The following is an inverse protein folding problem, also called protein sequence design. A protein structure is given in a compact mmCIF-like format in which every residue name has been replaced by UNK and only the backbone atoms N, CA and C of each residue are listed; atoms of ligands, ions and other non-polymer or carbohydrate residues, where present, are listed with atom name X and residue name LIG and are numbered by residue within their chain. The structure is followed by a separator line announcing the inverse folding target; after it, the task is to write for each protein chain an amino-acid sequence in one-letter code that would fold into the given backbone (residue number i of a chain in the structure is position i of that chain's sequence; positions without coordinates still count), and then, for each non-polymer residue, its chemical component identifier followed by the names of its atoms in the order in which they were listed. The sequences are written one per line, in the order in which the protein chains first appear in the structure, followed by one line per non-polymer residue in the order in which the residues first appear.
data_IF_522099468516
#
_entry.id   IF_522099468516
#
_cell.length_a   1.000
_cell.length_b   1.000
_cell.length_c   1.000
_cell.angle_alpha   90.00
_cell.angle_beta   90.00
_cell.angle_gamma   90.00
#
_symmetry.space_group_name_H-M   'P 1'
#
loop_
_entity.id
_entity.type
_entity.pdbx_description
1 polymer ?
#
# COMPACT_ATOMS: atom_id res chain seq x y z
N UNK A 1 75.12 -21.36 -3.45
CA UNK A 1 73.82 -19.89 -3.62
C UNK A 1 72.88 -20.13 -4.23
N UNK A 2 71.60 -20.26 -3.73
CA UNK A 2 70.45 -20.38 -4.49
C UNK A 2 69.32 -19.22 -4.09
N UNK A 3 69.19 -18.20 -5.12
CA UNK A 3 68.35 -16.95 -5.04
C UNK A 3 66.78 -17.46 -5.20
N UNK A 4 66.10 -17.11 -4.28
CA UNK A 4 64.53 -17.61 -4.39
C UNK A 4 64.21 -16.07 -4.90
N UNK A 5 63.27 -16.12 -5.74
CA UNK A 5 62.82 -15.08 -6.62
C UNK A 5 61.15 -14.72 -5.83
N UNK A 6 61.03 -14.11 -5.15
CA UNK A 6 59.47 -13.84 -4.68
C UNK A 6 58.76 -13.03 -5.50
N UNK A 7 57.84 -13.68 -6.03
CA UNK A 7 56.41 -12.86 -7.03
C UNK A 7 55.47 -12.29 -6.24
N UNK A 8 56.03 -10.61 -6.12
CA UNK A 8 54.53 -10.31 -5.24
C UNK A 8 53.73 -10.36 -6.36
N UNK A 9 52.59 -11.03 -6.21
CA UNK A 9 51.16 -10.46 -6.84
C UNK A 9 49.86 -9.44 -6.30
N UNK A 10 50.33 -8.38 -7.34
CA UNK A 10 49.63 -7.23 -7.00
C UNK A 10 47.91 -7.22 -7.48
N UNK A 11 47.14 -7.55 -6.71
CA UNK A 11 45.70 -7.59 -6.16
C UNK A 11 45.12 -6.46 -6.52
N UNK A 12 44.91 -5.87 -7.94
CA UNK A 12 43.97 -5.14 -8.53
C UNK A 12 42.53 -4.88 -7.81
N UNK A 13 42.11 -4.61 -6.79
CA UNK A 13 41.03 -4.41 -6.37
C UNK A 13 40.38 -2.98 -7.04
N UNK A 14 39.73 -3.90 -8.38
CA UNK A 14 38.61 -2.65 -8.96
C UNK A 14 37.49 -2.12 -8.04
N UNK A 15 37.66 -0.94 -8.12
CA UNK A 15 36.62 -0.20 -7.68
C UNK A 15 35.15 -0.69 -8.05
N UNK A 16 34.51 -1.30 -7.27
CA UNK A 16 32.92 -1.63 -7.41
C UNK A 16 32.65 -0.11 -7.45
N UNK A 17 32.15 0.06 -8.56
CA UNK A 17 31.25 1.38 -9.48
C UNK A 17 30.12 1.08 -8.54
N UNK A 18 29.95 2.13 -7.68
CA UNK A 18 28.59 2.20 -6.91
C UNK A 18 27.73 2.91 -8.43
N UNK A 19 26.52 1.88 -8.47
CA UNK A 19 25.53 2.20 -9.47
C UNK A 19 24.84 3.45 -9.35
N UNK A 20 25.13 4.36 -10.29
CA UNK A 20 24.54 5.55 -10.23
C UNK A 20 22.79 5.43 -10.00
N UNK A 21 22.61 5.73 -8.62
CA UNK A 21 21.30 5.50 -8.02
C UNK A 21 20.64 6.38 -9.36
N UNK A 22 19.74 6.22 -10.14
CA UNK A 22 19.02 6.88 -10.92
C UNK A 22 17.93 7.36 -10.05
N UNK A 23 17.62 8.58 -9.99
CA UNK A 23 16.51 9.47 -9.11
C UNK A 23 15.07 8.76 -10.34
N UNK A 24 14.00 8.65 -9.51
CA UNK A 24 12.80 8.08 -10.11
C UNK A 24 12.31 9.74 -11.11
N UNK A 25 12.41 9.45 -11.94
CA UNK A 25 11.60 10.29 -13.36
C UNK A 25 10.65 10.78 -12.46
N UNK A 26 9.73 11.70 -13.08
CA UNK A 26 8.55 12.34 -13.03
C UNK A 26 7.85 11.44 -14.68
N UNK A 27 6.38 11.29 -13.78
CA UNK A 27 5.43 11.21 -14.61
C UNK A 27 5.75 11.89 -16.54
N UNK A 28 5.33 11.43 -17.41
CA UNK A 28 5.02 12.13 -18.42
C UNK A 28 3.52 12.62 -17.84
N UNK A 29 3.45 14.14 -18.39
CA UNK A 29 2.59 15.14 -17.87
C UNK A 29 1.28 14.61 -17.91
N UNK A 30 1.04 14.15 -19.19
CA UNK A 30 -0.28 13.61 -19.94
C UNK A 30 -0.62 12.55 -18.50
N UNK A 31 -0.01 11.87 -17.94
CA UNK A 31 -0.23 10.53 -17.31
C UNK A 31 -0.30 11.46 -15.39
N UNK A 32 0.42 12.32 -15.19
CA UNK A 32 0.89 13.25 -14.30
C UNK A 32 -0.73 14.18 -14.01
N UNK A 33 -1.60 14.04 -15.16
CA UNK A 33 -2.80 15.32 -14.95
C UNK A 33 -3.79 14.44 -14.86
N UNK A 34 -4.20 13.04 -15.58
CA UNK A 34 -4.65 12.07 -14.90
C UNK A 34 -5.12 11.48 -13.99
N UNK A 35 -3.87 11.14 -13.14
CA UNK A 35 -3.64 11.06 -11.68
C UNK A 35 -3.95 12.40 -10.75
N UNK A 36 -3.97 13.36 -11.07
CA UNK A 36 -4.03 14.54 -10.42
C UNK A 36 -5.88 14.98 -10.51
N UNK A 37 -6.06 14.32 -11.80
CA UNK A 37 -7.75 15.23 -11.90
C UNK A 37 -8.51 13.53 -11.19
N UNK A 38 -8.05 12.83 -10.60
CA UNK A 38 -9.14 11.49 -10.18
C UNK A 38 -10.12 12.76 -9.09
N UNK A 39 -11.17 12.17 -9.89
CA UNK A 39 -12.46 12.44 -8.73
C UNK A 39 -12.77 11.79 -7.05
N UNK A 40 -12.82 12.59 -6.53
CA UNK A 40 -13.25 12.12 -4.83
C UNK A 40 -14.56 11.61 -5.03
N UNK A 41 -14.75 10.26 -4.51
CA UNK A 41 -16.04 10.07 -4.05
C UNK A 41 -16.55 11.02 -3.02
N UNK A 42 -18.00 11.18 -2.85
CA UNK A 42 -18.54 11.95 -1.49
C UNK A 42 -18.31 11.58 -0.08
N UNK A 43 -18.09 12.16 0.52
CA UNK A 43 -18.27 11.66 1.89
C UNK A 43 -19.20 10.24 2.21
N UNK A 44 -18.67 9.58 2.99
CA UNK A 44 -19.77 8.79 3.41
C UNK A 44 -20.70 9.19 4.76
N UNK A 45 -21.50 9.02 4.73
CA UNK A 45 -22.62 9.64 5.54
C UNK A 45 -22.51 9.24 7.26
N UNK A 46 -21.68 8.24 7.33
CA UNK A 46 -20.89 7.92 8.68
C UNK A 46 -19.53 6.80 8.47
N UNK A 47 -18.49 7.43 9.21
CA UNK A 47 -17.53 6.48 9.37
C UNK A 47 -17.51 5.51 10.27
N UNK A 48 -16.70 4.48 9.99
CA UNK A 48 -16.57 3.33 10.87
C UNK A 48 -16.45 3.52 12.34
N UNK A 49 -17.37 2.97 13.21
CA UNK A 49 -16.88 3.41 14.47
C UNK A 49 -17.40 4.91 15.26
N UNK A 50 -17.28 5.77 14.31
CA UNK A 50 -17.13 7.31 14.38
C UNK A 50 -16.13 7.60 14.69
N UNK A 51 -14.99 6.51 14.25
CA UNK A 51 -13.49 6.52 14.67
C UNK A 51 -12.62 6.86 13.59
N UNK A 52 -11.35 7.74 13.21
CA UNK A 52 -10.22 8.01 12.01
C UNK A 52 -9.54 7.15 12.42
N UNK A 53 -9.19 6.02 11.68
CA UNK A 53 -8.11 4.70 11.44
C UNK A 53 -6.68 5.74 11.15
N UNK A 54 -6.26 6.69 12.41
CA UNK A 54 -4.83 7.37 11.63
C UNK A 54 -3.32 6.37 11.31
N UNK A 55 -4.29 5.34 12.08
CA UNK A 55 -2.45 3.88 11.77
C UNK A 55 -3.73 2.79 11.48
N UNK A 56 -2.50 1.92 10.83
CA UNK A 56 -3.13 0.42 10.96
C UNK A 56 -3.27 -0.27 12.21
N UNK A 57 -4.44 -0.71 12.22
CA UNK A 57 -4.30 -2.35 13.39
C UNK A 57 -4.07 -3.83 13.31
N UNK A 58 -3.85 -3.29 11.68
CA UNK A 58 -3.31 -4.73 11.11
C UNK A 58 -1.71 -5.06 11.22
N UNK A 59 -0.53 -6.20 12.07
CA UNK A 59 0.48 -6.47 12.16
C UNK A 59 0.90 -7.05 11.63
N UNK A 60 0.61 -8.11 10.57
CA UNK A 60 1.32 -9.09 9.69
C UNK A 60 1.51 -8.87 8.08
N UNK A 61 1.26 -7.82 7.65
CA UNK A 61 1.44 -7.08 6.59
C UNK A 61 2.72 -8.08 5.23
N UNK A 62 3.63 -8.19 6.46
CA UNK A 62 5.29 -8.97 6.62
C UNK A 62 4.69 -10.50 5.74
N UNK A 63 3.56 -10.91 5.50
CA UNK A 63 2.79 -12.26 5.04
C UNK A 63 2.41 -11.81 3.57
N UNK A 64 2.08 -10.62 3.20
CA UNK A 64 2.05 -10.49 2.15
C UNK A 64 3.49 -9.88 1.26
N UNK A 65 4.59 -10.08 1.89
CA UNK A 65 5.97 -9.28 1.61
C UNK A 65 6.69 -10.80 0.09
N UNK A 66 6.91 -11.25 0.04
CA UNK A 66 7.01 -12.21 -0.60
C UNK A 66 6.02 -12.80 -1.89
N UNK A 67 4.88 -11.84 -2.02
CA UNK A 67 3.73 -12.08 -2.74
C UNK A 67 4.00 -10.57 -3.81
N UNK A 68 4.61 -9.99 -3.44
CA UNK A 68 4.24 -8.45 -4.28
C UNK A 68 5.59 -7.38 -4.04
N UNK A 69 7.05 -8.43 -3.56
CA UNK A 69 8.39 -8.00 -4.04
C UNK A 69 8.26 -7.48 -5.20
N UNK A 70 9.45 -7.02 -5.70
CA UNK A 70 9.61 -6.40 -5.99
C UNK A 70 8.34 -6.30 -7.81
N UNK A 71 7.21 -5.84 -7.26
CA UNK A 71 6.30 -6.38 -8.52
C UNK A 71 6.04 -5.43 -9.35
N UNK A 72 6.52 -3.76 -8.92
CA UNK A 72 6.10 -2.85 -9.56
C UNK A 72 5.23 -2.30 -9.97
N UNK A 73 4.81 -1.72 -11.24
CA UNK A 73 3.04 -1.21 -11.73
C UNK A 73 2.70 0.01 -10.63
N UNK A 74 1.15 0.08 -10.38
CA UNK A 74 0.36 1.05 -9.66
C UNK A 74 -0.10 0.04 -8.39
N UNK A 75 0.33 0.00 -7.06
CA UNK A 75 -0.16 0.16 -5.56
C UNK A 75 -1.37 1.44 -5.19
N UNK A 76 -2.46 0.84 -5.12
CA UNK A 76 -3.64 1.04 -4.49
C UNK A 76 -3.59 0.42 -3.35
N UNK A 77 -3.40 1.27 -2.13
CA UNK A 77 -3.46 1.03 -1.15
C UNK A 77 -4.52 1.90 0.09
N UNK A 78 -5.38 0.88 0.83
CA UNK A 78 -6.17 1.60 1.61
C UNK A 78 -5.88 1.84 3.16
N UNK A 79 -5.97 3.10 3.71
CA UNK A 79 -5.41 3.74 4.93
C UNK A 79 -4.23 3.88 4.58
N UNK A 80 -3.35 3.94 5.93
CA UNK A 80 -1.49 5.06 6.34
C UNK A 80 -1.16 4.60 5.78
N UNK A 81 0.07 4.02 7.13
CA UNK A 81 1.62 3.97 7.42
C UNK A 81 1.33 2.06 6.78
N UNK A 82 0.80 1.63 6.38
CA UNK A 82 0.86 0.09 6.23
C UNK A 82 1.24 0.12 4.81
N UNK A 83 0.69 1.07 3.77
CA UNK A 83 0.83 1.44 2.37
C UNK A 83 2.36 1.63 2.22
N UNK A 84 3.09 2.75 2.84
CA UNK A 84 4.46 2.88 2.57
C UNK A 84 5.32 0.83 3.06
N UNK A 85 5.00 0.32 4.02
CA UNK A 85 5.73 -1.05 4.11
C UNK A 85 5.45 -1.39 2.38
N UNK A 86 4.29 -1.90 2.20
CA UNK A 86 4.88 -2.41 1.26
C UNK A 86 4.56 -1.96 -0.48
N UNK A 87 5.05 -0.17 -0.47
CA UNK A 87 5.56 0.57 -1.15
C UNK A 87 7.05 0.05 -1.38
N UNK A 88 7.53 -0.13 0.20
CA UNK A 88 8.95 -0.38 -0.21
C UNK A 88 9.64 -1.48 -0.49
N UNK A 89 8.55 -2.93 -0.81
CA UNK A 89 8.82 -4.36 -0.39
C UNK A 89 8.27 -4.18 -2.36
N UNK A 90 7.33 -3.64 -2.90
CA UNK A 90 6.45 -3.88 -3.79
C UNK A 90 7.44 -2.92 -4.99
N UNK A 91 8.13 -2.32 -4.70
CA UNK A 91 8.60 -1.02 -5.71
C UNK A 91 7.58 -0.35 -6.56
N UNK A 92 6.57 -0.30 -6.10
CA UNK A 92 5.89 0.51 -7.53
C UNK A 92 6.02 1.91 -8.03
N UNK A 93 5.73 1.81 -9.22
CA UNK A 93 5.75 2.96 -10.02
C UNK A 93 5.11 4.27 -10.07
N UNK A 94 3.63 3.99 -9.50
CA UNK A 94 3.08 5.08 -8.88
C UNK A 94 2.25 4.38 -7.54
N UNK A 95 1.79 5.16 -6.56
CA UNK A 95 1.36 5.14 -5.32
C UNK A 95 0.26 6.04 -5.37
N UNK A 96 -1.62 5.06 -5.06
CA UNK A 96 -2.74 5.54 -4.72
C UNK A 96 -2.53 4.88 -3.49
N UNK A 97 -2.90 6.08 -2.53
CA UNK A 97 -3.24 6.21 -1.09
C UNK A 97 -4.53 6.92 -1.17
N UNK A 98 -5.29 5.22 -1.03
CA UNK A 98 -6.92 5.79 -1.08
C UNK A 98 -7.57 5.44 0.16
N UNK A 99 -8.72 6.32 1.25
CA UNK A 99 -9.62 6.16 1.76
C UNK A 99 -10.83 6.48 1.86
N UNK A 100 -12.01 6.68 1.93
CA UNK A 100 -13.27 6.66 2.67
C UNK A 100 -13.51 7.89 3.63
N UNK A 101 -12.48 7.77 4.19
CA UNK A 101 -12.44 8.57 5.17
C UNK A 101 -11.46 9.60 4.96
N UNK A 102 -12.26 11.23 4.81
CA UNK A 102 -11.47 12.17 4.33
C UNK A 102 -10.25 12.69 5.39
N UNK A 103 -9.88 12.21 6.74
CA UNK A 103 -9.22 12.65 7.09
C UNK A 103 -8.23 11.63 6.79
N UNK A 104 -7.86 10.81 6.41
CA UNK A 104 -6.61 9.98 5.97
C UNK A 104 -6.10 10.51 4.81
N UNK A 105 -6.38 10.75 3.67
CA UNK A 105 -5.75 11.84 2.68
C UNK A 105 -5.55 13.14 3.03
N UNK A 106 -5.85 13.61 4.13
CA UNK A 106 -4.94 14.53 4.87
C UNK A 106 -4.04 14.22 5.37
N UNK A 107 -3.88 13.46 6.62
CA UNK A 107 -2.54 12.83 7.28
C UNK A 107 -1.46 12.47 6.11
N UNK A 108 -1.70 12.25 4.90
CA UNK A 108 -0.98 11.91 3.92
C UNK A 108 0.28 13.24 3.55
N UNK A 109 -0.47 14.36 4.08
CA UNK A 109 0.08 15.77 3.33
C UNK A 109 1.15 16.00 4.40
N UNK A 110 0.99 15.29 5.65
CA UNK A 110 2.36 15.72 7.08
C UNK A 110 4.05 14.35 6.37
N UNK A 111 2.54 13.07 5.95
CA UNK A 111 3.17 12.02 4.88
C UNK A 111 4.87 12.53 4.13
N UNK A 112 3.67 13.18 3.32
CA UNK A 112 4.69 13.76 2.18
C UNK A 112 5.90 14.74 2.30
N UNK A 113 5.42 15.69 3.51
CA UNK A 113 6.31 16.58 4.25
C UNK A 113 7.29 15.90 4.56
N UNK A 114 7.18 15.03 5.61
CA UNK A 114 8.21 13.87 6.23
C UNK A 114 9.00 13.40 5.08
N UNK A 115 8.41 12.69 4.27
CA UNK A 115 9.43 11.97 3.05
C UNK A 115 10.49 13.24 2.29
N UNK A 116 9.88 14.35 1.75
CA UNK A 116 10.37 14.84 1.16
C UNK A 116 11.59 15.80 1.91
N UNK A 117 11.47 16.31 3.13
CA UNK A 117 12.22 16.97 3.93
C UNK A 117 13.46 15.95 4.44
N UNK A 118 13.35 14.60 4.71
CA UNK A 118 14.08 13.63 5.36
C UNK A 118 15.23 13.16 3.90
N UNK A 119 16.23 12.80 4.70
CA UNK A 119 17.46 12.18 3.62
C UNK A 119 17.34 10.89 4.19
N UNK A 120 17.02 10.02 4.84
CA UNK A 120 16.74 8.41 5.82
C UNK A 120 15.79 8.55 6.54
N UNK A 121 16.04 7.70 7.13
CA UNK A 121 14.89 6.91 8.14
C UNK A 121 14.97 7.21 9.47
N UNK A 122 16.14 7.45 9.62
CA UNK A 122 16.39 8.70 11.14
C UNK A 122 15.51 9.65 11.06
N UNK A 123 15.77 10.34 9.98
CA UNK A 123 15.61 11.69 9.90
C UNK A 123 13.71 12.00 9.75
N UNK A 124 13.20 10.79 9.50
CA UNK A 124 11.81 10.47 9.10
C UNK A 124 10.98 10.44 10.04
N UNK A 125 11.47 9.28 10.90
CA UNK A 125 11.17 8.94 11.99
C UNK A 125 11.88 10.92 13.37
N UNK A 126 12.28 11.16 13.39
CA UNK A 126 12.64 12.48 14.06
C UNK A 126 11.72 13.16 13.78
N UNK A 127 10.90 13.53 12.54
CA UNK A 127 10.28 14.27 11.99
C UNK A 127 8.56 14.08 13.09
N UNK A 128 8.49 12.74 12.98
CA UNK A 128 7.14 12.74 14.36
C UNK A 128 7.36 12.45 15.34
N UNK A 129 8.91 13.02 16.07
CA UNK A 129 8.90 13.22 17.71
C UNK A 129 8.20 14.25 17.88
N UNK A 130 8.24 13.94 19.33
CA UNK A 130 7.48 15.07 19.66
C UNK A 130 8.39 16.47 20.13
N UNK A 131 9.53 16.73 20.36
CA UNK A 131 10.16 17.76 20.43
C UNK A 131 10.30 18.53 18.97
N UNK A 132 9.58 17.78 18.13
CA UNK A 132 9.58 18.54 16.32
C UNK A 132 8.10 19.03 16.02
N UNK A 133 7.44 18.33 16.78
CA UNK A 133 6.07 18.36 16.53
C UNK A 133 5.08 19.80 16.74
N UNK A 134 5.76 20.91 17.18
CA UNK A 134 5.53 22.23 16.85
C UNK A 134 6.11 22.74 15.65
N UNK A 135 7.56 22.45 15.39
CA UNK A 135 7.95 23.26 14.36
C UNK A 135 7.51 22.87 13.18
N UNK A 136 7.19 21.33 13.24
CA UNK A 136 6.29 20.56 11.79
C UNK A 136 4.75 21.04 12.01
N UNK A 137 4.06 21.26 12.89
CA UNK A 137 3.07 22.26 12.78
C UNK A 137 2.65 23.07 12.06
N UNK A 138 3.81 24.39 12.43
CA UNK A 138 3.97 25.41 11.61
C UNK A 138 4.55 25.21 10.11
N UNK A 139 5.43 24.69 9.46
CA UNK A 139 5.55 24.21 8.55
C UNK A 139 4.48 23.75 7.67
N UNK A 140 3.57 22.99 8.07
CA UNK A 140 2.41 22.21 7.83
C UNK A 140 1.35 23.73 7.41
N UNK A 141 1.09 24.65 8.31
CA UNK A 141 0.71 25.96 8.56
C UNK A 141 1.22 26.38 7.43
N UNK A 142 2.34 26.58 7.25
CA UNK A 142 2.87 27.42 5.89
C UNK A 142 2.48 27.18 4.97
N UNK A 143 2.17 25.69 4.78
CA UNK A 143 2.36 25.00 3.53
C UNK A 143 0.83 24.86 3.10
N UNK A 144 0.43 24.77 3.79
CA UNK A 144 -1.65 24.10 3.80
C UNK A 144 -2.46 24.97 4.88
N UNK A 145 -1.79 25.92 5.52
CA UNK A 145 -2.68 27.05 5.95
C UNK A 145 -4.03 27.80 5.41
N UNK A 146 -3.11 28.28 4.19
CA UNK A 146 -4.22 28.99 3.05
C UNK A 146 -4.79 28.16 2.23
N UNK A 147 -4.56 26.91 2.12
CA UNK A 147 -5.03 26.10 1.13
C UNK A 147 -6.40 25.90 1.38
N UNK A 148 -7.73 27.02 1.45
CA UNK A 148 -9.13 26.17 1.66
C UNK A 148 -9.80 24.99 0.73
N UNK A 149 -9.23 24.92 -0.85
CA UNK A 149 -9.14 23.75 -1.35
C UNK A 149 -8.86 22.61 -0.69
N UNK A 150 -7.63 22.53 -0.07
CA UNK A 150 -7.21 21.44 0.80
C UNK A 150 -7.73 21.25 1.65
N UNK A 151 -8.74 21.48 2.60
CA UNK A 151 -8.73 21.81 4.02
C UNK A 151 -7.71 21.98 4.73
N UNK A 152 -6.83 23.26 4.44
CA UNK A 152 -5.63 23.47 5.31
C UNK A 152 -5.74 23.24 6.87
N UNK A 153 -6.66 23.70 7.68
CA UNK A 153 -6.92 23.50 8.91
C UNK A 153 -7.56 22.14 9.69
N UNK A 154 -8.19 21.79 8.77
CA UNK A 154 -8.33 19.62 8.94
C UNK A 154 -7.36 19.22 9.06
N UNK A 155 -5.85 19.36 8.01
CA UNK A 155 -4.80 18.93 7.92
C UNK A 155 -3.99 19.47 8.76
N UNK A 156 -4.23 20.19 9.72
CA UNK A 156 -3.23 20.72 10.89
C UNK A 156 -4.12 20.02 12.11
N UNK A 157 -5.14 19.53 12.46
CA UNK A 157 -5.89 19.04 13.01
C UNK A 157 -5.62 17.42 12.91
N UNK A 158 -5.43 16.81 11.85
CA UNK A 158 -5.20 15.76 11.90
C UNK A 158 -4.05 15.29 11.90
N UNK A 159 -2.95 16.10 11.80
CA UNK A 159 -1.11 15.86 12.16
C UNK A 159 -1.60 16.43 13.59
N UNK A 160 -2.16 16.60 14.44
CA UNK A 160 -2.24 17.48 15.78
C UNK A 160 -2.48 15.91 16.36
N UNK A 161 -3.74 15.48 16.30
CA UNK A 161 -4.23 13.69 16.71
C UNK A 161 -3.20 12.43 16.38
N UNK A 162 -3.09 12.62 15.03
CA UNK A 162 -2.83 11.67 14.44
C UNK A 162 -1.07 11.39 14.80
N UNK A 163 -0.19 12.54 15.16
CA UNK A 163 1.49 12.32 15.47
C UNK A 163 1.38 11.10 16.39
N UNK A 164 1.04 11.75 17.71
CA UNK A 164 1.57 10.34 18.78
C UNK A 164 1.40 8.99 18.89
N UNK A 165 0.24 9.00 17.57
CA UNK A 165 0.12 7.33 17.42
C UNK A 165 0.38 6.94 16.54
N UNK A 166 0.72 8.23 14.92
CA UNK A 166 1.96 7.77 14.01
C UNK A 166 3.58 7.18 14.47
N UNK A 167 3.91 8.42 15.81
CA UNK A 167 5.20 8.20 16.81
C UNK A 167 5.33 6.65 17.08
N UNK A 168 4.28 6.22 17.89
CA UNK A 168 4.48 4.70 18.54
C UNK A 168 3.94 3.61 17.64
N UNK A 169 3.27 4.05 16.48
CA UNK A 169 3.09 2.70 15.43
C UNK A 169 4.52 2.85 15.03
N UNK A 170 4.90 3.91 14.24
CA UNK A 170 6.33 3.36 13.59
C UNK A 170 7.81 2.76 14.17
N UNK A 171 7.69 2.93 15.91
CA UNK A 171 8.42 2.10 16.86
C UNK A 171 7.90 0.83 16.61
N UNK A 172 6.75 0.96 17.06
CA UNK A 172 6.11 -0.75 17.18
C UNK A 172 6.82 -1.71 15.86
N UNK A 173 6.18 -0.55 14.47
CA UNK A 173 7.15 -1.69 13.52
C UNK A 173 8.28 -2.07 13.05
N UNK A 174 8.82 -1.47 13.06
CA UNK A 174 10.60 -1.71 13.49
C UNK A 174 10.63 -2.62 14.51
N UNK A 175 10.38 -2.42 15.45
CA UNK A 175 10.70 -3.46 16.65
C UNK A 175 9.99 -4.76 16.16
N UNK A 176 8.78 -4.91 16.03
CA UNK A 176 8.36 -6.07 15.74
C UNK A 176 8.46 -6.66 14.22
N UNK A 177 8.54 -6.07 13.40
CA UNK A 177 9.16 -6.82 12.24
C UNK A 177 10.64 -7.12 12.33
N UNK A 178 11.09 -6.04 13.04
CA UNK A 178 12.90 -6.43 13.03
C UNK A 178 12.87 -8.17 13.97
N UNK A 179 11.55 -8.10 14.88
CA UNK A 179 12.16 -9.38 15.39
C UNK A 179 11.83 -10.68 14.62
N UNK A 180 11.01 -10.58 13.23
CA UNK A 180 10.65 -11.49 12.23
C UNK A 180 11.92 -11.50 11.68
N UNK A 181 13.05 -10.93 11.45
CA UNK A 181 13.96 -10.83 10.59
C UNK A 181 13.15 -9.82 8.99
N UNK A 182 12.23 -9.08 9.22
CA UNK A 182 11.60 -8.28 8.28
C UNK A 182 12.09 -6.99 7.87
N UNK A 183 12.67 -6.08 6.94
CA UNK A 183 13.02 -4.99 6.49
C UNK A 183 12.16 -4.33 6.14
N UNK A 184 12.29 -3.27 6.67
CA UNK A 184 11.34 -1.96 5.69
C UNK A 184 11.93 -1.01 5.65
N UNK A 185 11.02 0.30 5.17
CA UNK A 185 11.58 1.55 4.74
C UNK A 185 11.76 2.11 6.02
N UNK A 186 11.80 1.74 7.15
CA UNK A 186 12.23 2.43 8.45
C UNK A 186 13.61 2.22 8.82
N UNK A 187 13.33 0.64 8.34
CA UNK A 187 15.01 0.12 8.35
C UNK A 187 16.65 0.08 7.58
N UNK A 188 15.48 0.18 6.26
CA UNK A 188 16.30 -0.51 5.08
C UNK A 188 16.22 1.12 4.39
N UNK A 189 17.29 1.34 3.99
CA UNK A 189 18.17 2.83 3.42
C UNK A 189 17.73 2.67 1.79
N UNK A 190 17.33 1.39 0.85
CA UNK A 190 16.73 1.43 -0.43
C UNK A 190 15.23 1.35 -0.25
N UNK A 191 15.11 0.85 0.38
CA UNK A 191 13.05 0.50 0.43
C UNK A 191 12.65 2.25 0.62
N UNK A 192 13.06 2.88 2.28
CA UNK A 192 13.37 4.27 2.40
C UNK A 192 12.79 5.06 0.81
N UNK A 193 14.18 4.92 0.28
CA UNK A 193 14.30 6.12 -0.84
C UNK A 193 13.89 5.82 -1.65
N UNK A 194 13.10 4.48 -2.06
CA UNK A 194 12.30 4.07 -3.31
C UNK A 194 10.87 5.31 -2.91
N UNK A 195 10.34 5.14 -1.79
CA UNK A 195 9.24 5.65 -1.20
C UNK A 195 9.47 6.96 -1.44
N UNK A 196 10.55 7.58 -0.90
CA UNK A 196 10.50 8.91 -0.66
C UNK A 196 10.95 9.73 -2.03
N UNK A 197 11.21 9.06 -2.90
CA UNK A 197 11.55 9.12 -4.50
C UNK A 197 10.61 9.60 -5.21
N UNK A 198 9.27 8.54 -4.60
CA UNK A 198 7.89 8.42 -5.42
C UNK A 198 7.12 10.16 -5.21
N UNK A 199 7.50 10.16 -3.64
CA UNK A 199 7.11 11.32 -3.14
C UNK A 199 7.37 12.33 -3.76
N UNK A 200 8.82 12.76 -3.83
CA UNK A 200 9.97 13.99 -4.66
C UNK A 200 9.34 13.83 -6.71
N UNK A 201 9.20 12.62 -6.90
CA UNK A 201 9.29 12.50 -8.17
C UNK A 201 7.32 12.98 -8.61
N UNK A 202 6.57 13.38 -7.53
CA UNK A 202 5.02 13.63 -7.69
C UNK A 202 4.14 12.11 -8.05
N UNK A 203 4.79 11.21 -7.86
CA UNK A 203 4.00 9.52 -8.28
C UNK A 203 3.47 9.44 -6.96
N UNK A 204 2.93 10.03 -6.04
CA UNK A 204 1.72 9.62 -5.16
C UNK A 204 0.77 10.37 -5.33
N UNK A 205 -0.06 9.99 -5.09
CA UNK A 205 -1.62 10.45 -5.30
C UNK A 205 -2.20 9.82 -3.83
N UNK A 206 -2.76 11.01 -3.02
CA UNK A 206 -3.66 10.65 -2.11
C UNK A 206 -5.08 11.28 -2.32
N UNK A 207 -5.98 10.05 -2.25
CA UNK A 207 -7.36 10.48 -2.91
C UNK A 207 -8.28 10.03 -1.63
N UNK A 208 -9.44 10.74 -1.22
CA UNK A 208 -10.55 10.28 -0.95
C UNK A 208 -11.22 9.31 -1.54
N UNK A 209 -11.43 7.93 -1.28
CA UNK A 209 -12.03 6.73 -2.22
C UNK A 209 -13.17 6.13 -1.36
N UNK A 210 -14.02 5.18 -1.76
CA UNK A 210 -14.77 4.36 -1.94
C UNK A 210 -14.82 3.32 -2.27
N UNK A 211 -14.28 2.54 -2.34
CA UNK A 211 -14.49 1.16 -3.49
C UNK A 211 -15.73 0.63 -3.55
N UNK A 212 -16.30 1.22 -3.10
CA UNK A 212 -17.99 0.55 -4.02
C UNK A 212 -18.95 1.85 -4.57
N UNK A 213 -18.11 3.14 -4.86
CA UNK A 213 -18.66 4.32 -5.22
C UNK A 213 -18.30 4.29 -6.71
N UNK A 214 -18.41 5.47 -7.51
CA UNK A 214 -18.71 5.08 -9.01
C UNK A 214 -17.99 6.44 -9.28
N UNK A 215 -16.73 6.78 -8.83
CA UNK A 215 -15.82 7.85 -9.42
C UNK A 215 -14.42 7.31 -9.42
N UNK A 216 -13.61 7.09 -7.97
CA UNK A 216 -12.23 7.33 -7.54
C UNK A 216 -11.63 6.14 -8.14
N UNK A 217 -12.11 4.79 -8.25
CA UNK A 217 -11.79 3.92 -8.97
C UNK A 217 -11.84 3.88 -10.05
N UNK A 218 -12.80 3.85 -10.43
CA UNK A 218 -12.95 3.82 -12.32
C UNK A 218 -11.98 5.08 -13.01
N UNK A 219 -11.55 6.08 -12.42
CA UNK A 219 -10.78 6.97 -12.81
C UNK A 219 -9.19 6.59 -12.54
N UNK A 220 -8.84 5.85 -11.27
CA UNK A 220 -7.82 4.93 -10.98
C UNK A 220 -7.19 4.19 -11.89
N UNK A 221 -8.55 3.26 -12.40
CA UNK A 221 -8.40 2.75 -13.69
C UNK A 221 -8.57 2.94 -15.05
N UNK A 222 -9.08 4.56 -14.82
CA UNK A 222 -8.42 4.69 -16.49
C UNK A 222 -7.00 5.62 -16.63
N UNK A 223 -6.79 6.23 -15.25
CA UNK A 223 -5.73 6.69 -15.23
C UNK A 223 -4.30 6.18 -15.17
N UNK A 224 -4.34 5.08 -14.97
CA UNK A 224 -3.63 3.26 -15.02
C UNK A 224 -3.30 3.45 -16.40
N UNK A 225 -4.64 3.03 -17.31
CA UNK A 225 -4.67 2.63 -18.90
C UNK A 225 -3.65 3.74 -19.14
N UNK A 226 -4.07 4.93 -19.04
CA UNK A 226 -3.57 6.28 -19.91
C UNK A 226 -1.86 6.42 -19.57
N UNK A 227 -1.41 5.97 -18.85
CA UNK A 227 0.14 5.77 -17.90
C UNK A 227 0.97 4.88 -18.87
N UNK A 228 0.07 3.62 -19.38
CA UNK A 228 0.50 2.64 -19.67
C UNK A 228 1.21 1.49 -18.87
N UNK A 229 0.60 1.93 -17.46
CA UNK A 229 1.14 0.69 -16.09
C UNK A 229 -0.21 0.33 -15.70
N UNK A 230 0.28 -1.11 -15.72
CA UNK A 230 -0.87 -2.14 -14.53
C UNK A 230 -0.31 -1.72 -13.11
N UNK A 231 -2.07 -2.12 -12.77
CA UNK A 231 -2.46 -2.05 -11.11
C UNK A 231 -1.91 -3.37 -11.00
N UNK A 232 -0.92 -3.53 -9.99
CA UNK A 232 -0.24 -5.12 -9.28
C UNK A 232 -0.73 -4.81 -8.07
N UNK A 233 -0.47 -4.23 -7.20
CA UNK A 233 -0.94 -4.23 -5.92
C UNK A 233 -2.24 -3.68 -5.62
N UNK A 234 -4.03 -4.37 -5.01
CA UNK A 234 -4.40 -3.53 -4.80
C UNK A 234 -4.81 -3.73 -3.21
N UNK A 235 -4.50 -3.31 -2.07
CA UNK A 235 -4.90 -3.69 -0.43
C UNK A 235 -6.24 -2.61 -0.12
N UNK A 236 -7.18 -4.04 0.04
CA UNK A 236 -8.53 -3.18 0.35
C UNK A 236 -8.52 -3.20 1.94
N UNK A 237 -7.17 -3.33 2.64
CA UNK A 237 -7.26 -3.78 4.37
C UNK A 237 -8.43 -4.81 4.55
N UNK A 238 -9.31 -4.61 5.81
CA UNK A 238 -10.87 -5.62 6.31
C UNK A 238 -11.71 -5.15 5.22
N UNK A 239 -11.68 -3.83 4.76
CA UNK A 239 -13.22 -3.24 4.09
C UNK A 239 -13.94 -4.07 3.15
N UNK A 240 -13.84 -5.32 2.48
CA UNK A 240 -14.48 -6.01 1.96
C UNK A 240 -15.53 -6.81 2.65
N UNK A 241 -14.99 -6.50 4.05
CA UNK A 241 -16.00 -7.40 5.02
C UNK A 241 -17.22 -6.83 5.63
N UNK A 242 -17.40 -5.34 5.58
CA UNK A 242 -18.22 -4.61 5.58
C UNK A 242 -19.31 -4.37 4.46
N UNK A 243 -19.18 -4.52 3.55
CA UNK A 243 -20.05 -4.30 2.22
C UNK A 243 -20.47 -5.55 1.07
N UNK A 244 -21.05 -6.02 0.82
CA UNK A 244 -21.47 -6.70 -0.71
C UNK A 244 -20.72 -6.42 -1.85
N UNK A 245 -20.46 -7.57 -2.61
CA UNK A 245 -20.15 -7.25 -3.62
C UNK A 245 -20.76 -6.81 -5.03
N UNK A 246 -21.54 -5.30 -4.77
CA UNK A 246 -22.57 -5.12 -5.93
C UNK A 246 -22.14 -4.72 -7.45
N UNK A 247 -22.74 -4.28 -8.17
CA UNK A 247 -22.69 -4.31 -9.59
C UNK A 247 -21.62 -2.94 -9.93
N UNK A 248 -21.32 -2.03 -8.74
CA UNK A 248 -21.00 -1.15 -9.03
C UNK A 248 -19.28 -1.74 -8.22
N UNK A 249 -19.37 -1.91 -7.17
CA UNK A 249 -17.58 -2.66 -6.99
C UNK A 249 -17.12 -3.68 -8.09
N UNK A 250 -17.86 -4.37 -8.65
CA UNK A 250 -17.76 -5.12 -9.32
C UNK A 250 -16.97 -4.51 -10.66
N UNK A 251 -17.55 -3.45 -11.40
CA UNK A 251 -17.09 -3.12 -12.22
C UNK A 251 -15.86 -1.90 -12.19
N UNK A 252 -16.01 -1.43 -10.47
CA UNK A 252 -14.71 -0.61 -10.05
C UNK A 252 -13.59 -1.76 -10.08
N UNK A 253 -13.35 -3.01 -9.97
CA UNK A 253 -12.56 -3.46 -9.97
C UNK A 253 -12.01 -4.41 -11.51
N UNK A 254 -13.08 -4.46 -12.47
CA UNK A 254 -13.09 -4.82 -14.09
C UNK A 254 -12.59 -4.00 -14.65
N UNK A 255 -12.56 -2.41 -13.93
CA UNK A 255 -11.81 -1.41 -15.02
C UNK A 255 -10.38 -1.39 -14.47
N UNK A 256 -9.82 -1.83 -13.72
CA UNK A 256 -8.23 -2.07 -13.59
C UNK A 256 -7.73 -2.94 -14.29
N UNK A 257 -6.51 -1.72 -14.71
CA UNK A 257 -5.52 -2.92 -15.95
C UNK A 257 -4.61 -3.53 -15.17
N UNK A 258 -4.67 -5.02 -15.27
CA UNK A 258 -4.27 -6.07 -14.28
C UNK A 258 -3.47 -6.85 -15.48
N UNK A 259 -2.45 -7.81 -15.25
CA UNK A 259 -1.38 -8.37 -15.71
C UNK A 259 -1.40 -9.81 -14.49
N UNK A 260 -0.27 -10.58 -15.17
CA UNK A 260 -0.01 -11.82 -14.53
C UNK A 260 0.95 -11.54 -12.68
N UNK A 261 1.08 -10.24 -12.39
CA UNK A 261 2.07 -9.89 -12.26
C UNK A 261 1.26 -9.40 -10.83
N UNK A 262 -0.67 -8.76 -10.96
CA UNK A 262 -1.05 -8.20 -10.06
C UNK A 262 -1.31 -9.03 -8.85
N UNK A 263 -2.04 -8.71 -8.07
CA UNK A 263 -2.50 -8.85 -6.58
C UNK A 263 -3.39 -8.24 -6.07
N UNK A 264 -4.40 -8.74 -5.44
CA UNK A 264 -5.37 -8.38 -3.97
C UNK A 264 -4.46 -9.09 -3.31
N UNK A 265 -4.38 -7.97 -2.46
CA UNK A 265 -3.82 -8.08 -0.43
C UNK A 265 -5.18 -7.74 0.42
N UNK A 266 -5.51 -8.36 1.51
CA UNK A 266 -6.66 -8.12 2.42
C UNK A 266 -6.44 -8.59 3.29
N UNK A 267 -7.10 -8.64 4.39
CA UNK A 267 -7.49 -9.10 6.18
C UNK A 267 -9.01 -9.10 5.95
N UNK A 268 -9.38 -10.53 7.02
CA UNK A 268 -10.63 -10.31 7.75
C UNK A 268 -10.45 -10.50 9.11
N UNK A 269 -11.80 -9.87 9.79
CA UNK A 269 -12.14 -10.56 10.90
C UNK A 269 -12.91 -11.37 11.38
N UNK A 270 -12.59 -12.82 10.65
CA UNK A 270 -13.46 -13.77 10.68
C UNK A 270 -12.67 -15.09 11.31
N UNK A 271 -12.60 -15.16 12.17
CA UNK A 271 -12.19 -16.41 13.37
C UNK A 271 -12.55 -17.98 12.47
N UNK A 272 -13.22 -18.30 11.89
CA UNK A 272 -13.53 -19.16 11.14
C UNK A 272 -12.36 -19.74 10.07
N UNK A 273 -11.43 -18.91 9.58
CA UNK A 273 -10.09 -18.64 8.92
C UNK A 273 -8.71 -18.90 9.65
N UNK A 274 -8.66 -18.76 11.14
CA UNK A 274 -7.87 -18.16 11.63
C UNK A 274 -7.28 -17.03 12.11
N UNK A 275 -6.03 -16.80 12.87
CA UNK A 275 -6.00 -15.37 12.96
C UNK A 275 -4.21 -15.26 12.66
N UNK A 276 -3.78 -14.51 11.73
CA UNK A 276 -2.43 -14.49 11.86
C UNK A 276 -1.71 -13.66 13.38
N UNK A 277 -2.53 -12.55 14.00
CA UNK A 277 -1.91 -11.17 14.82
C UNK A 277 -2.81 -11.73 15.64
N UNK A 278 -3.61 -12.68 16.07
CA UNK A 278 -5.00 -12.56 17.06
C UNK A 278 -6.17 -11.80 16.78
N UNK A 279 -6.29 -10.93 15.64
CA UNK A 279 -7.19 -10.21 15.56
C UNK A 279 -7.53 -10.46 13.69
N UNK A 280 -6.74 -10.54 12.91
CA UNK A 280 -6.51 -10.33 11.70
C UNK A 280 -6.47 -11.70 10.65
N UNK A 281 -7.27 -12.53 10.07
CA UNK A 281 -6.90 -13.58 9.00
C UNK A 281 -6.54 -12.66 7.76
N UNK A 282 -5.08 -13.12 7.38
CA UNK A 282 -4.45 -12.29 6.03
C UNK A 282 -5.14 -13.34 4.84
N UNK A 283 -4.88 -12.63 3.56
CA UNK A 283 -5.12 -12.76 2.60
C UNK A 283 -4.32 -12.28 0.96
N UNK A 284 -3.89 -13.59 0.11
CA UNK A 284 -3.56 -12.83 -1.56
C UNK A 284 -4.10 -13.89 -2.21
N UNK A 285 -4.31 -13.03 -3.02
CA UNK A 285 -4.71 -13.33 -4.48
C UNK A 285 -4.81 -12.87 -5.69
N UNK A 286 -4.57 -13.75 -6.77
CA UNK A 286 -3.86 -13.41 -7.85
C UNK A 286 -4.86 -11.97 -8.85
N UNK A 287 -4.70 -11.16 -9.12
CA UNK A 287 -5.45 -10.05 -10.12
C UNK A 287 -6.68 -10.28 -10.75
N UNK A 288 -5.88 -10.94 -11.46
CA UNK A 288 -6.66 -12.09 -13.16
C UNK A 288 -7.94 -12.81 -12.23
N UNK A 289 -7.50 -13.79 -11.28
CA UNK A 289 -8.08 -14.03 -10.49
C UNK A 289 -9.59 -13.44 -10.15
N UNK A 290 -9.35 -12.64 -9.28
CA UNK A 290 -9.80 -11.39 -8.17
C UNK A 290 -11.21 -10.91 -9.58
N UNK A 291 -10.44 -10.93 -10.13
CA UNK A 291 -11.61 -10.15 -11.25
C UNK A 291 -12.28 -11.47 -11.94
N UNK A 292 -12.07 -12.29 -12.41
CA UNK A 292 -13.17 -13.69 -12.71
C UNK A 292 -13.85 -14.09 -11.86
N UNK A 293 -13.41 -14.03 -10.19
CA UNK A 293 -14.18 -14.08 -9.27
C UNK A 293 -15.68 -12.73 -9.36
N UNK A 294 -14.87 -11.49 -9.86
CA UNK A 294 -16.21 -10.64 -9.83
C UNK A 294 -17.12 -11.15 -10.85
N UNK A 295 -16.85 -11.50 -12.33
CA UNK A 295 -17.74 -11.82 -12.84
C UNK A 295 -18.88 -12.91 -12.39
N UNK A 296 -18.52 -13.03 -11.43
CA UNK A 296 -19.44 -14.31 -10.64
C UNK A 296 -20.74 -13.66 -9.92
N UNK A 297 -21.57 -13.41 -10.40
CA UNK A 297 -22.63 -11.97 -9.93
C UNK A 297 -23.60 -12.78 -8.63
N UNK A 298 -23.39 -14.27 -8.67
CA UNK A 298 -23.83 -14.61 -7.36
C UNK A 298 -23.24 -14.32 -5.81
N UNK A 299 -22.10 -14.27 -5.75
CA UNK A 299 -21.46 -14.06 -4.68
C UNK A 299 -21.16 -12.41 -4.51
N UNK A 300 -21.47 -12.25 -3.03
CA UNK A 300 -21.90 -10.70 -2.65
C UNK A 300 -20.58 -10.97 -1.12
N UNK A 301 -20.26 -11.55 -0.72
CA UNK A 301 -18.83 -11.59 -0.13
C UNK A 301 -17.94 -12.84 0.14
N UNK A 302 -16.33 -11.47 0.47
CA UNK A 302 -14.93 -12.12 0.29
C UNK A 302 -15.12 -13.60 0.89
N UNK A 303 -15.53 -13.82 2.05
CA UNK A 303 -16.29 -15.13 2.52
C UNK A 303 -16.57 -16.20 1.88
N UNK A 304 -17.01 -16.09 0.74
CA UNK A 304 -17.24 -16.79 0.08
C UNK A 304 -16.48 -17.71 -0.86
N UNK A 305 -15.87 -16.53 -1.52
CA UNK A 305 -14.43 -16.87 -2.15
C UNK A 305 -13.19 -17.35 -1.10
N UNK A 306 -13.22 -17.34 -0.11
CA UNK A 306 -12.26 -17.76 0.39
C UNK A 306 -12.26 -19.35 1.37
N UNK A 307 -13.62 -19.68 1.22
CA UNK A 307 -14.26 -20.92 1.16
C UNK A 307 -13.23 -22.19 0.54
N UNK A 308 -12.66 -21.78 -0.98
CA UNK A 308 -11.78 -22.66 -1.96
C UNK A 308 -10.46 -22.00 -1.57
N UNK A 309 -10.01 -21.17 -0.72
CA UNK A 309 -8.49 -20.83 -0.26
C UNK A 309 -7.78 -21.82 0.19
N UNK A 310 -6.53 -21.68 -0.34
CA UNK A 310 -5.31 -22.75 -0.27
C UNK A 310 -4.47 -22.51 1.22
N UNK A 311 -5.03 -23.40 2.19
CA UNK A 311 -4.32 -23.11 3.74
C UNK A 311 -3.06 -22.86 3.34
N UNK A 312 -2.23 -22.37 4.11
CA UNK A 312 -0.84 -22.09 4.28
C UNK A 312 -0.36 -22.85 5.15
N UNK A 313 0.91 -23.18 5.65
CA UNK A 313 1.61 -23.33 7.18
C UNK A 313 1.34 -22.42 8.42
N UNK A 314 1.50 -20.99 7.81
CA UNK A 314 1.40 -20.03 8.82
C UNK A 314 0.04 -19.71 9.11
N UNK A 315 -0.68 -19.77 10.56
CA UNK A 315 -1.96 -19.70 11.09
C UNK A 315 -2.31 -18.41 10.63
N UNK A 316 -3.59 -18.12 10.22
CA UNK A 316 -4.42 -17.16 9.56
C UNK A 316 -3.85 -16.59 8.47
N UNK A 317 -3.23 -16.93 7.79
CA UNK A 317 -2.46 -16.80 6.42
C UNK A 317 -2.95 -17.53 5.08
N UNK A 318 -3.77 -16.94 3.99
CA UNK A 318 -4.17 -18.01 2.94
C UNK A 318 -3.58 -17.83 1.94
N UNK A 319 -4.02 -18.23 0.51
CA UNK A 319 -4.19 -17.96 -0.82
C UNK A 319 -4.86 -18.29 -1.28
N UNK A 320 -5.29 -17.33 -2.14
CA UNK A 320 -6.64 -17.91 -3.29
C UNK A 320 -6.26 -17.64 -4.76
N UNK A 321 -6.34 -19.00 -5.34
CA UNK A 321 -5.42 -19.53 -6.47
C UNK A 321 -6.60 -20.34 -7.09
N UNK A 322 -7.75 -20.90 -6.51
CA UNK A 322 -8.84 -21.15 -7.28
C UNK A 322 -9.53 -20.29 -7.57
N UNK A 323 -10.11 -20.61 -9.25
CA UNK A 323 -10.73 -19.67 -9.67
C UNK A 323 -12.28 -20.03 -9.78
N UNK A 324 -13.15 -19.24 -10.17
CA UNK A 324 -14.59 -19.59 -9.85
C UNK A 324 -15.08 -20.98 -10.49
N UNK A 325 -14.65 -21.71 -11.32
CA UNK A 325 -14.43 -22.96 -11.28
C UNK A 325 -14.81 -24.18 -10.29
N UNK A 326 -14.07 -23.81 -9.16
CA UNK A 326 -14.13 -24.38 -8.06
C UNK A 326 -15.35 -24.50 -7.31
N UNK A 327 -16.49 -23.43 -7.92
CA UNK A 327 -17.75 -23.17 -7.26
C UNK A 327 -18.69 -23.83 -8.14
N UNK A 328 -18.48 -24.31 -8.93
CA UNK A 328 -19.62 -25.01 -10.07
C UNK A 328 -19.83 -26.02 -9.25
N UNK A 329 -21.32 -26.59 -8.80
CA UNK A 329 -21.90 -27.89 -9.28
C UNK A 329 -20.86 -28.84 -10.05
N UNK A 330 -20.38 -29.72 -9.18
CA UNK A 330 -19.69 -30.99 -9.53
C UNK A 330 -21.06 -31.74 -10.61
N UNK A 331 -20.29 -32.44 -11.92
CA UNK A 331 -20.99 -32.96 -12.50
C UNK A 331 -21.89 -34.63 -11.63
N UNK A 332 -23.17 -34.27 -12.05
CA UNK A 332 -23.71 -35.61 -10.77
C UNK A 332 -23.38 -36.74 -11.74
N UNK A 333 -22.42 -37.96 -11.07
CA UNK A 333 -21.37 -38.89 -11.76
C UNK A 333 -23.11 -39.61 -11.95
N UNK A 334 -23.35 -39.80 -13.59
CA UNK A 334 -24.34 -40.87 -14.13
C UNK A 334 -24.24 -42.03 -13.32
N UNK A 335 -25.62 -41.84 -12.96
CA UNK A 335 -26.52 -44.07 -12.38
C UNK A 335 -26.01 -44.48 -13.53
#
# INVERSE_FOLDING_TARGET
MRAVSALIALLLVAPFAAAEDKAIAPLPAEAQAAFADIRQDPPPPEIVRNSHYWISNEYRHDLFRDTITDVGGVLIGVGTDQNYLMAGWARPEILVLMDFDAAIPRIHRAYKMAFEESANPADFLAFWEDDNAAAVLQRLEATYGGDDVHDGKRTLQAFQVAQPLIKRRLKKTIRDYGKRGVTTFLDDAEQYRWVRDLWRAGRVFAVRGDLTASQTMLDIGAAAKKAGVPVRVVYMSNAPQYFDFDDQFRANIAALPMDEKSWFVHTLTRGAFGYADGYYHYNVQPGLNFQRWMAETKLKKLTQILKYRTVTKTDGFSIMEAGPEAAAPKPKAGK
#
